data_IF_728160030160
#
_entry.id   IF_728160030160
#
_cell.length_a   1.000
_cell.length_b   1.000
_cell.length_c   1.000
_cell.angle_alpha   90.00
_cell.angle_beta   90.00
_cell.angle_gamma   90.00
#
_symmetry.space_group_name_H-M   'P 1'
#
loop_
_entity.id
_entity.type
_entity.pdbx_description
1 polymer ?
#
# COMPACT_ATOMS: atom_id res chain seq x y z
N UNK A 1 44.63 32.48 -57.56
CA UNK A 1 44.96 31.48 -56.65
C UNK A 1 45.07 31.24 -55.80
N UNK A 2 43.87 30.50 -54.67
CA UNK A 2 43.37 29.71 -53.68
C UNK A 2 43.07 29.34 -53.59
N UNK A 3 41.61 28.43 -53.16
CA UNK A 3 40.67 27.77 -53.04
C UNK A 3 41.10 27.29 -51.67
N UNK A 4 40.29 27.34 -50.56
CA UNK A 4 40.40 26.90 -49.13
C UNK A 4 39.39 25.44 -48.97
N UNK A 5 39.79 24.27 -48.85
CA UNK A 5 38.95 23.74 -48.94
C UNK A 5 37.89 23.19 -47.82
N UNK A 6 36.57 22.92 -47.62
CA UNK A 6 35.75 22.04 -47.17
C UNK A 6 35.79 21.10 -46.34
N UNK A 7 36.16 20.54 -44.93
CA UNK A 7 36.34 19.57 -44.41
C UNK A 7 34.87 18.52 -44.06
N UNK A 8 34.45 17.54 -44.37
CA UNK A 8 33.25 17.22 -43.57
C UNK A 8 33.63 16.38 -42.66
N UNK A 9 32.72 16.64 -41.82
CA UNK A 9 32.57 16.12 -40.27
C UNK A 9 31.21 14.94 -40.47
N UNK A 10 32.01 13.58 -40.57
CA UNK A 10 31.50 12.59 -40.86
C UNK A 10 30.77 11.86 -39.32
N UNK A 11 29.30 11.77 -39.07
CA UNK A 11 28.41 11.19 -38.39
C UNK A 11 28.88 10.41 -38.34
N UNK A 12 29.07 9.66 -37.10
CA UNK A 12 29.42 8.22 -36.54
C UNK A 12 27.86 8.32 -35.52
N UNK A 13 26.80 7.29 -36.54
CA UNK A 13 25.21 6.29 -36.15
C UNK A 13 26.07 5.70 -34.88
N UNK A 14 25.93 5.89 -33.66
CA UNK A 14 25.75 4.97 -32.50
C UNK A 14 24.40 3.58 -33.07
N UNK A 15 24.62 2.53 -32.68
CA UNK A 15 24.12 1.78 -33.10
C UNK A 15 24.07 1.45 -31.53
N UNK A 16 21.80 1.42 -30.62
CA UNK A 16 21.94 1.27 -29.40
C UNK A 16 21.69 -0.04 -29.32
N UNK A 17 22.93 -1.04 -28.90
CA UNK A 17 22.49 -2.45 -28.47
C UNK A 17 21.59 -2.65 -27.50
N UNK A 18 20.32 -3.51 -27.99
CA UNK A 18 19.44 -3.62 -26.86
C UNK A 18 19.59 -4.35 -25.68
N UNK A 19 19.93 -4.28 -24.69
CA UNK A 19 20.27 -5.24 -24.41
C UNK A 19 19.60 -6.45 -23.83
N UNK A 20 20.22 -7.86 -23.46
CA UNK A 20 19.22 -9.03 -23.72
C UNK A 20 17.93 -9.20 -22.43
N UNK A 21 16.71 -9.45 -23.23
CA UNK A 21 15.51 -9.92 -22.72
C UNK A 21 15.68 -10.40 -21.24
N UNK A 22 16.83 -11.59 -21.13
CA UNK A 22 17.12 -12.21 -20.36
C UNK A 22 16.91 -11.48 -18.58
N UNK A 23 17.35 -10.59 -18.19
CA UNK A 23 17.37 -9.67 -17.07
C UNK A 23 16.14 -9.10 -16.29
N UNK A 24 15.12 -9.14 -17.07
CA UNK A 24 13.49 -9.05 -16.84
C UNK A 24 13.26 -10.08 -15.93
N UNK A 25 13.47 -11.66 -15.90
CA UNK A 25 12.72 -13.14 -15.84
C UNK A 25 12.92 -13.25 -14.18
N UNK A 26 12.46 -13.42 -13.62
CA UNK A 26 12.65 -13.66 -12.33
C UNK A 26 12.99 -15.22 -12.47
N UNK A 27 13.22 -15.68 -11.06
CA UNK A 27 14.28 -16.69 -10.54
C UNK A 27 12.75 -17.88 -10.23
N UNK A 28 12.50 -18.52 -11.47
CA UNK A 28 11.24 -19.30 -11.26
C UNK A 28 12.29 -20.85 -11.32
N UNK A 29 11.85 -21.84 -10.01
CA UNK A 29 12.11 -23.28 -10.07
C UNK A 29 10.84 -23.86 -10.30
N UNK A 30 11.05 -25.32 -10.12
CA UNK A 30 10.10 -26.30 -10.39
C UNK A 30 9.10 -25.80 -12.03
N UNK A 31 9.57 -25.63 -12.85
CA UNK A 31 8.38 -25.03 -13.80
C UNK A 31 8.97 -25.38 -15.28
N UNK A 32 7.59 -26.08 -15.92
CA UNK A 32 8.24 -26.17 -17.34
C UNK A 32 7.65 -24.97 -18.48
N UNK A 33 9.62 -24.10 -18.00
CA UNK A 33 9.66 -22.95 -18.64
C UNK A 33 9.15 -22.56 -20.53
N UNK A 34 8.25 -21.79 -20.63
CA UNK A 34 8.42 -21.27 -22.23
C UNK A 34 8.07 -19.98 -22.30
N UNK A 35 9.53 -19.09 -22.79
CA UNK A 35 9.17 -17.76 -23.27
C UNK A 35 8.57 -17.27 -24.57
N UNK A 36 7.40 -16.46 -24.91
CA UNK A 36 6.91 -15.91 -25.84
C UNK A 36 6.85 -14.15 -25.66
N UNK A 37 7.08 -13.66 -27.02
CA UNK A 37 6.76 -12.21 -26.75
C UNK A 37 5.21 -11.69 -26.97
N UNK A 38 4.89 -11.24 -26.28
CA UNK A 38 3.86 -9.83 -26.37
C UNK A 38 3.69 -9.55 -27.28
N UNK A 39 3.93 -9.82 -29.04
CA UNK A 39 4.30 -8.87 -30.00
C UNK A 39 2.90 -8.33 -30.97
N UNK A 40 1.77 -8.92 -30.82
CA UNK A 40 0.39 -8.44 -30.96
C UNK A 40 -0.23 -7.76 -30.14
N UNK A 41 0.21 -7.73 -28.52
CA UNK A 41 -0.38 -7.19 -27.39
C UNK A 41 -0.50 -7.98 -26.58
N UNK A 42 -0.67 -7.26 -24.75
CA UNK A 42 -0.50 -8.53 -24.11
C UNK A 42 -1.92 -8.64 -23.87
N UNK A 43 -3.06 -8.49 -23.95
CA UNK A 43 -4.38 -8.65 -23.99
C UNK A 43 -4.44 -10.02 -25.00
N UNK A 44 -4.67 -9.64 -26.06
CA UNK A 44 -4.48 -10.73 -27.05
C UNK A 44 -3.95 -11.98 -26.79
N UNK A 45 -2.33 -11.82 -26.35
CA UNK A 45 -1.45 -13.34 -25.76
C UNK A 45 -2.17 -13.21 -24.55
N UNK A 46 -2.57 -12.79 -23.81
CA UNK A 46 -3.21 -13.68 -22.49
C UNK A 46 -4.43 -14.58 -22.70
N UNK A 47 -5.46 -13.53 -23.65
CA UNK A 47 -6.53 -14.65 -24.37
C UNK A 47 -6.29 -15.65 -25.20
N UNK A 48 -5.32 -15.85 -25.66
CA UNK A 48 -4.88 -16.73 -26.34
C UNK A 48 -4.40 -17.77 -25.32
N UNK A 49 -3.16 -17.42 -24.59
CA UNK A 49 -3.12 -18.77 -23.68
C UNK A 49 -4.06 -19.13 -22.92
N UNK A 50 -5.05 -18.39 -22.20
CA UNK A 50 -6.73 -18.59 -21.62
C UNK A 50 -7.26 -19.85 -22.66
N UNK A 51 -7.32 -19.55 -23.71
CA UNK A 51 -8.17 -20.52 -24.33
C UNK A 51 -7.84 -21.81 -25.02
N UNK A 52 -5.93 -21.84 -25.00
CA UNK A 52 -5.55 -23.10 -25.27
C UNK A 52 -5.22 -23.68 -24.34
N UNK A 53 -5.21 -23.37 -23.16
CA UNK A 53 -4.48 -23.73 -21.91
C UNK A 53 -5.80 -25.06 -20.66
N UNK A 54 -5.68 -26.57 -21.49
CA UNK A 54 -6.71 -27.37 -20.61
C UNK A 54 -6.26 -27.60 -19.19
N UNK A 55 -4.91 -27.70 -18.65
CA UNK A 55 -4.61 -28.25 -17.59
C UNK A 55 -3.67 -26.93 -17.21
N UNK A 56 -4.15 -26.73 -15.46
CA UNK A 56 -3.45 -25.82 -14.59
C UNK A 56 -2.24 -25.14 -15.17
N UNK A 57 -1.70 -23.72 -15.67
CA UNK A 57 -1.04 -23.39 -16.21
C UNK A 57 -0.48 -22.60 -14.79
N UNK A 58 0.82 -21.68 -14.99
CA UNK A 58 0.87 -20.42 -15.10
C UNK A 58 1.61 -19.07 -16.33
N UNK A 59 0.60 -18.20 -16.23
CA UNK A 59 1.76 -17.00 -17.33
C UNK A 59 2.15 -16.01 -16.15
N UNK A 60 2.91 -15.20 -16.32
CA UNK A 60 3.59 -13.36 -16.36
C UNK A 60 4.67 -12.83 -16.81
N UNK A 61 4.45 -12.09 -16.55
CA UNK A 61 5.90 -10.48 -17.14
C UNK A 61 6.42 -9.79 -15.91
N UNK A 62 6.97 -9.13 -16.21
CA UNK A 62 7.73 -7.91 -15.72
C UNK A 62 7.12 -6.63 -16.41
N UNK A 63 7.09 -5.58 -15.14
CA UNK A 63 6.95 -4.48 -15.62
C UNK A 63 7.54 -3.12 -14.88
N UNK A 64 7.84 -2.43 -15.07
CA UNK A 64 8.37 -1.24 -14.27
C UNK A 64 7.66 -1.02 -12.91
N UNK A 65 8.99 -0.87 -12.00
CA UNK A 65 7.85 -0.97 -10.71
C UNK A 65 7.85 0.29 -9.82
N UNK A 66 6.97 1.24 -9.20
CA UNK A 66 7.72 2.44 -8.46
C UNK A 66 8.66 1.87 -7.53
N UNK A 67 9.63 3.12 -7.71
CA UNK A 67 10.74 3.35 -6.69
C UNK A 67 10.46 3.04 -5.17
N UNK A 68 11.24 2.55 -4.45
CA UNK A 68 11.35 2.96 -2.92
C UNK A 68 11.60 1.12 -2.43
N UNK A 69 11.39 0.76 -1.20
CA UNK A 69 11.46 -0.49 -0.28
C UNK A 69 9.93 -1.34 -0.69
N UNK A 70 9.90 -2.03 -1.34
CA UNK A 70 8.79 -2.54 -2.18
C UNK A 70 8.47 -4.12 -2.77
N UNK A 71 9.53 -4.96 -1.32
CA UNK A 71 9.82 -5.83 -1.35
C UNK A 71 8.55 -6.90 -1.17
N UNK A 72 8.19 -8.04 -1.99
CA UNK A 72 7.01 -8.71 -2.34
C UNK A 72 6.83 -10.09 -2.09
N UNK A 73 8.02 -10.73 -1.22
CA UNK A 73 7.90 -12.52 -1.39
C UNK A 73 6.78 -12.90 -0.15
N UNK A 74 6.82 -14.07 -0.60
CA UNK A 74 6.07 -15.43 0.15
C UNK A 74 6.39 -15.23 1.83
N UNK A 75 5.74 -15.31 2.98
CA UNK A 75 6.13 -15.21 3.80
C UNK A 75 6.13 -17.23 4.54
N UNK A 76 6.88 -17.30 5.15
CA UNK A 76 6.92 -19.05 6.05
C UNK A 76 6.61 -18.73 7.76
N UNK A 77 6.00 -19.40 8.64
CA UNK A 77 5.71 -18.51 9.94
C UNK A 77 5.88 -19.91 10.37
N UNK A 78 6.37 -20.79 10.27
CA UNK A 78 6.80 -22.23 10.37
C UNK A 78 8.10 -22.61 10.74
N UNK A 79 9.12 -22.07 10.28
CA UNK A 79 10.69 -22.79 10.85
C UNK A 79 11.29 -22.21 12.46
N UNK A 80 11.35 -22.27 12.99
CA UNK A 80 11.93 -21.86 14.38
C UNK A 80 13.21 -21.92 14.35
N UNK A 81 13.63 -22.75 13.29
CA UNK A 81 15.56 -23.38 13.21
C UNK A 81 16.07 -23.51 11.87
N UNK A 82 15.80 -22.24 10.48
CA UNK A 82 16.55 -22.29 9.54
C UNK A 82 17.16 -20.98 9.45
N UNK A 83 17.46 -20.55 10.60
CA UNK A 83 19.13 -19.48 10.72
C UNK A 83 20.09 -20.27 10.10
N UNK A 84 19.99 -20.14 8.38
CA UNK A 84 21.63 -20.17 7.32
C UNK A 84 21.03 -19.51 6.37
N UNK A 85 19.90 -19.79 5.58
CA UNK A 85 19.97 -19.30 4.17
C UNK A 85 18.51 -18.67 4.77
N UNK A 86 18.27 -17.16 4.19
CA UNK A 86 17.48 -16.02 3.89
C UNK A 86 16.19 -16.71 4.59
N UNK A 87 15.42 -15.56 5.15
CA UNK A 87 14.92 -15.92 6.25
C UNK A 87 12.81 -16.29 5.04
N UNK A 88 12.67 -16.96 3.64
CA UNK A 88 12.02 -17.73 2.95
C UNK A 88 12.39 -18.19 2.20
N UNK A 89 12.25 -19.70 1.71
CA UNK A 89 12.49 -21.09 1.05
C UNK A 89 11.71 -20.81 -0.16
N UNK A 90 11.62 -20.62 -1.63
CA UNK A 90 10.99 -20.69 -2.55
C UNK A 90 9.67 -20.61 -2.53
N UNK A 91 8.93 -19.25 -2.98
CA UNK A 91 7.33 -18.98 -3.11
C UNK A 91 7.01 -19.78 -3.86
N UNK A 92 6.33 -21.04 -2.69
CA UNK A 92 5.81 -21.64 -3.50
C UNK A 92 3.82 -21.30 -4.46
N UNK A 93 4.21 -21.32 -5.71
CA UNK A 93 2.97 -20.24 -6.24
C UNK A 93 1.52 -20.67 -6.00
N UNK A 94 1.67 -22.11 -5.88
CA UNK A 94 0.65 -23.23 -5.74
C UNK A 94 -0.11 -23.19 -4.25
N UNK A 95 0.23 -22.72 -3.70
CA UNK A 95 0.01 -22.76 -2.05
C UNK A 95 -0.96 -21.33 -1.28
N UNK A 96 -1.80 -22.08 -0.76
CA UNK A 96 -2.59 -20.93 -0.42
C UNK A 96 -2.33 -20.12 0.40
N UNK A 97 -0.74 -19.41 0.63
CA UNK A 97 -0.23 -18.83 1.64
C UNK A 97 -0.03 -17.02 0.78
N UNK A 98 0.04 -16.55 1.70
CA UNK A 98 0.08 -15.09 1.46
C UNK A 98 1.21 -14.85 1.12
N UNK A 99 1.56 -13.15 0.42
CA UNK A 99 1.80 -12.44 0.06
C UNK A 99 2.41 -11.60 0.99
N UNK A 100 3.57 -11.08 1.59
CA UNK A 100 3.81 -9.96 2.79
C UNK A 100 4.24 -8.88 1.76
N UNK A 101 4.38 -7.42 1.53
CA UNK A 101 4.74 -6.48 1.25
C UNK A 101 5.68 -5.44 2.14
N UNK A 102 6.59 -6.07 2.13
CA UNK A 102 7.59 -4.97 3.31
C UNK A 102 8.14 -3.43 2.34
N UNK A 103 7.52 -2.57 3.39
CA UNK A 103 7.92 -1.34 3.04
C UNK A 103 9.36 -0.72 3.82
N UNK A 104 10.13 -1.88 4.90
CA UNK A 104 10.80 -1.01 5.90
C UNK A 104 12.12 -1.02 5.28
N UNK A 105 13.10 -0.02 5.39
CA UNK A 105 14.25 -0.35 5.26
C UNK A 105 15.01 -0.90 6.11
N UNK A 106 14.19 -0.91 7.14
CA UNK A 106 15.28 -1.94 7.97
C UNK A 106 15.05 -3.23 8.19
N UNK A 107 14.03 -4.07 6.97
CA UNK A 107 14.48 -5.10 7.23
C UNK A 107 15.59 -5.65 6.48
N UNK A 108 16.36 -5.92 7.59
CA UNK A 108 17.77 -6.92 7.63
C UNK A 108 17.13 -8.58 7.23
N UNK A 109 16.78 -8.63 6.20
CA UNK A 109 16.12 -10.05 5.98
C UNK A 109 16.95 -10.14 4.37
N UNK A 110 17.68 -9.62 4.15
CA UNK A 110 18.99 -10.02 3.19
C UNK A 110 19.18 -11.75 3.54
N UNK A 111 18.86 -12.30 2.81
CA UNK A 111 19.54 -13.29 2.39
C UNK A 111 20.44 -13.50 1.46
N UNK A 112 22.01 -13.99 1.91
CA UNK A 112 23.16 -14.38 1.18
C UNK A 112 24.25 -12.63 1.39
N UNK A 113 24.20 -12.19 2.19
CA UNK A 113 25.38 -10.92 2.38
C UNK A 113 25.73 -10.15 1.07
N UNK A 114 24.58 -9.76 0.35
CA UNK A 114 24.03 -8.57 -0.45
C UNK A 114 23.40 -7.59 0.27
N UNK A 115 23.73 -6.55 0.94
CA UNK A 115 23.14 -5.67 1.12
C UNK A 115 22.44 -4.50 -0.04
N UNK A 116 21.20 -5.08 -0.62
CA UNK A 116 20.83 -4.47 -1.98
C UNK A 116 20.52 -2.84 -1.32
N UNK A 117 21.27 -1.67 -1.32
CA UNK A 117 21.32 -0.85 -1.19
C UNK A 117 19.80 -0.09 -1.84
N UNK A 118 19.31 -0.15 -3.03
CA UNK A 118 18.22 -0.12 -3.36
C UNK A 118 16.82 -1.16 -3.46
N UNK A 119 15.81 -0.61 -3.66
CA UNK A 119 15.24 -1.47 -4.00
C UNK A 119 14.55 -2.18 -5.30
N UNK A 120 13.67 -3.16 -5.54
CA UNK A 120 13.12 -3.55 -6.50
C UNK A 120 13.07 -2.97 -7.23
N UNK A 121 13.16 -2.94 -8.88
CA UNK A 121 13.02 -2.20 -10.21
C UNK A 121 11.94 -3.00 -10.97
N UNK A 122 11.56 -4.12 -10.63
CA UNK A 122 10.63 -4.61 -11.61
C UNK A 122 9.37 -5.44 -10.75
N UNK A 123 8.15 -5.19 -11.20
CA UNK A 123 7.09 -6.05 -10.49
C UNK A 123 7.29 -7.23 -11.61
N UNK A 124 6.91 -8.57 -10.39
CA UNK A 124 6.24 -9.83 -11.47
C UNK A 124 5.05 -10.00 -11.50
N UNK A 125 3.97 -9.72 -12.10
CA UNK A 125 2.83 -10.23 -12.27
C UNK A 125 2.32 -11.38 -12.55
N UNK A 126 1.48 -12.49 -11.92
CA UNK A 126 1.71 -13.81 -12.41
C UNK A 126 0.31 -14.39 -12.50
N UNK A 127 -0.25 -14.69 -13.02
CA UNK A 127 -1.36 -15.37 -13.73
C UNK A 127 -1.95 -16.99 -13.42
N UNK A 128 -2.79 -17.45 -12.37
CA UNK A 128 -2.89 -18.59 -12.87
C UNK A 128 -4.33 -19.00 -13.80
N UNK A 129 -4.34 -19.86 -14.42
CA UNK A 129 -4.97 -20.03 -15.50
C UNK A 129 -5.08 -21.58 -15.74
N UNK A 130 -7.05 -21.95 -15.14
CA UNK A 130 -7.34 -22.82 -14.51
C UNK A 130 -8.86 -23.08 -15.11
N UNK A 131 -9.26 -23.54 -15.74
CA UNK A 131 -10.69 -23.94 -16.36
C UNK A 131 -10.70 -22.70 -17.80
N UNK A 132 -9.98 -22.74 -18.48
CA UNK A 132 -9.80 -21.26 -19.46
C UNK A 132 -10.06 -19.88 -18.63
N UNK A 133 -10.00 -19.85 -17.64
CA UNK A 133 -10.21 -18.51 -16.88
C UNK A 133 -8.81 -18.14 -15.80
N UNK A 134 -8.65 -16.69 -15.48
CA UNK A 134 -7.71 -16.48 -14.46
C UNK A 134 -8.19 -17.04 -12.88
N UNK A 135 -7.75 -17.90 -12.03
CA UNK A 135 -8.47 -18.03 -11.00
C UNK A 135 -7.58 -17.17 -9.81
N UNK A 136 -6.29 -16.85 -10.02
CA UNK A 136 -5.41 -16.36 -9.26
C UNK A 136 -4.50 -15.54 -10.10
N UNK A 137 -4.17 -14.35 -9.41
CA UNK A 137 -3.50 -13.15 -9.53
C UNK A 137 -2.32 -12.89 -8.45
N UNK A 138 -0.86 -12.86 -8.44
CA UNK A 138 0.34 -12.56 -7.52
C UNK A 138 0.42 -12.02 -8.37
N UNK A 139 1.59 -10.99 -7.43
CA UNK A 139 2.49 -9.91 -7.61
C UNK A 139 3.82 -9.86 -6.69
N UNK A 140 4.96 -10.02 -7.33
CA UNK A 140 6.25 -10.29 -6.77
C UNK A 140 7.06 -9.14 -7.22
N UNK A 141 7.64 -8.94 -6.34
CA UNK A 141 9.53 -8.09 -6.42
C UNK A 141 9.77 -9.57 -7.23
N UNK A 142 10.97 -8.79 -7.94
CA UNK A 142 12.32 -9.43 -9.13
C UNK A 142 12.92 -10.21 -8.32
N UNK A 143 13.30 -10.42 -6.79
CA UNK A 143 14.15 -10.18 -6.39
C UNK A 143 13.43 -11.97 -5.29
N UNK A 144 12.40 -12.29 -5.65
CA UNK A 144 11.67 -13.62 -5.00
C UNK A 144 11.80 -14.73 -5.88
N UNK A 145 12.59 -15.66 -5.83
CA UNK A 145 12.82 -16.97 -5.75
C UNK A 145 11.14 -17.68 -5.94
N UNK A 146 11.03 -18.04 -6.74
CA UNK A 146 9.44 -18.56 -7.33
C UNK A 146 9.47 -20.41 -7.88
N UNK A 147 9.19 -21.05 -6.91
CA UNK A 147 8.53 -22.40 -7.61
C UNK A 147 7.35 -22.58 -7.72
N UNK A 148 6.82 -23.15 -9.35
CA UNK A 148 6.11 -23.33 -9.79
C UNK A 148 4.77 -25.05 -9.76
N UNK A 149 5.75 -25.49 -8.93
CA UNK A 149 5.46 -27.29 -8.81
C UNK A 149 5.35 -28.11 -9.73
N UNK A 150 6.04 -27.57 -10.58
CA UNK A 150 5.71 -28.96 -11.93
C UNK A 150 4.91 -28.39 -13.07
N UNK A 151 4.34 -27.08 -12.93
CA UNK A 151 3.40 -26.79 -13.73
C UNK A 151 4.20 -26.22 -14.95
N UNK A 152 3.12 -25.73 -16.03
CA UNK A 152 3.15 -25.19 -17.44
C UNK A 152 3.75 -23.70 -17.20
N UNK A 153 4.86 -23.07 -17.48
CA UNK A 153 4.82 -21.44 -16.99
C UNK A 153 5.29 -20.97 -18.00
N UNK A 154 4.14 -20.03 -18.52
CA UNK A 154 4.82 -18.94 -19.77
C UNK A 154 4.92 -17.52 -19.29
N UNK A 155 6.41 -17.39 -20.27
CA UNK A 155 6.93 -16.11 -19.54
C UNK A 155 6.64 -14.93 -20.69
N UNK A 156 6.03 -13.84 -20.64
CA UNK A 156 5.81 -12.98 -21.90
C UNK A 156 6.77 -12.10 -21.48
N UNK A 157 7.22 -11.42 -22.65
CA UNK A 157 8.66 -10.61 -22.73
C UNK A 157 7.94 -8.87 -24.01
N UNK A 158 8.50 -8.07 -24.25
CA UNK A 158 7.98 -7.21 -24.59
C UNK A 158 6.71 -6.31 -24.12
N UNK A 159 6.63 -6.23 -22.64
CA UNK A 159 4.98 -6.37 -22.44
C UNK A 159 4.88 -4.73 -22.17
N UNK A 160 3.88 -3.84 -22.57
CA UNK A 160 3.84 -2.19 -22.16
C UNK A 160 3.12 -2.08 -20.94
N UNK A 161 4.22 -1.65 -20.36
CA UNK A 161 3.44 -1.53 -18.91
C UNK A 161 1.98 -0.57 -18.43
N UNK A 162 1.98 -0.17 -19.76
CA UNK A 162 0.38 0.55 -19.95
C UNK A 162 -0.95 -0.46 -20.16
N UNK A 163 -0.75 -1.59 -21.22
CA UNK A 163 -1.20 -2.82 -21.29
C UNK A 163 -1.35 -3.84 -20.02
N UNK A 164 -0.24 -3.93 -19.49
CA UNK A 164 -0.48 -4.27 -17.90
C UNK A 164 -1.41 -4.19 -17.15
N UNK A 165 -1.66 -2.54 -16.73
CA UNK A 165 -2.69 -1.92 -16.11
C UNK A 165 -3.75 -1.97 -16.94
N UNK A 166 -4.28 -1.69 -17.88
CA UNK A 166 -5.52 -2.05 -18.70
C UNK A 166 -5.83 -3.40 -18.17
N UNK A 167 -4.95 -4.62 -18.42
CA UNK A 167 -5.67 -5.79 -18.04
C UNK A 167 -5.60 -5.85 -16.70
N UNK A 168 -4.89 -5.64 -15.82
CA UNK A 168 -5.30 -6.03 -14.45
C UNK A 168 -6.74 -5.52 -14.21
N UNK A 169 -6.85 -3.71 -14.55
CA UNK A 169 -7.93 -2.84 -14.55
C UNK A 169 -9.26 -3.98 -14.62
N UNK A 170 -9.15 -4.51 -15.86
CA UNK A 170 -10.17 -5.52 -16.19
C UNK A 170 -11.09 -6.63 -14.74
N UNK A 171 -9.59 -6.81 -14.05
CA UNK A 171 -10.14 -7.86 -12.59
C UNK A 171 -10.46 -7.01 -11.90
N UNK A 172 -9.57 -5.34 -11.61
CA UNK A 172 -10.73 -4.84 -10.71
C UNK A 172 -11.85 -4.47 -10.84
N UNK A 173 -12.46 -3.79 -12.04
CA UNK A 173 -13.55 -3.61 -12.42
C UNK A 173 -14.79 -4.52 -12.67
N UNK A 174 -14.28 -5.77 -12.60
CA UNK A 174 -15.43 -7.02 -12.80
C UNK A 174 -16.19 -7.18 -11.68
N UNK A 175 -17.81 -7.55 -12.60
CA UNK A 175 -18.78 -7.67 -10.93
C UNK A 175 -18.10 -9.14 -10.79
N UNK A 176 -17.97 -8.85 -9.03
CA UNK A 176 -18.10 -9.47 -8.29
C UNK A 176 -18.81 -11.03 -9.01
N UNK A 177 -18.22 -12.04 -8.99
CA UNK A 177 -19.00 -13.29 -9.34
C UNK A 177 -19.03 -13.78 -7.93
N UNK A 178 -20.19 -14.81 -7.80
CA UNK A 178 -20.82 -16.14 -6.54
C UNK A 178 -19.25 -16.35 -6.14
N UNK A 179 -18.20 -17.37 -6.58
CA UNK A 179 -17.33 -17.67 -6.80
C UNK A 179 -16.38 -16.58 -5.72
N UNK A 180 -16.21 -15.60 -6.52
CA UNK A 180 -15.04 -14.54 -5.96
C UNK A 180 -16.09 -13.88 -4.08
N UNK A 181 -17.39 -14.56 -4.42
CA UNK A 181 -18.20 -13.80 -3.11
C UNK A 181 -17.89 -14.67 -2.03
N UNK A 182 -17.96 -16.29 -2.45
CA UNK A 182 -17.31 -16.97 -1.22
C UNK A 182 -15.91 -17.14 -0.84
N UNK A 183 -14.97 -16.43 -1.45
CA UNK A 183 -13.53 -16.53 -1.19
C UNK A 183 -13.15 -15.48 -0.33
N UNK A 184 -12.56 -15.49 0.53
CA UNK A 184 -12.05 -14.93 1.77
C UNK A 184 -11.37 -13.25 0.84
N UNK A 185 -11.92 -11.88 1.29
CA UNK A 185 -11.68 -11.06 0.63
C UNK A 185 -9.96 -10.81 0.22
N UNK A 186 -9.25 -11.29 0.87
CA UNK A 186 -7.81 -11.38 0.85
C UNK A 186 -7.54 -12.03 -0.32
N UNK A 187 -8.01 -13.19 -1.11
CA UNK A 187 -7.65 -14.08 -2.04
C UNK A 187 -8.32 -13.45 -3.27
N UNK A 188 -9.08 -12.67 -3.33
CA UNK A 188 -9.94 -11.83 -4.54
C UNK A 188 -9.06 -11.46 -5.64
N UNK A 189 -8.51 -12.50 -6.95
CA UNK A 189 -8.06 -11.66 -8.07
C UNK A 189 -8.18 -10.23 -8.25
N UNK A 190 -9.25 -9.81 -8.10
CA UNK A 190 -9.56 -7.94 -7.81
C UNK A 190 -8.58 -7.78 -7.06
N UNK A 191 -8.37 -8.36 -5.78
CA UNK A 191 -7.38 -7.28 -4.61
C UNK A 191 -6.08 -7.52 -5.11
N UNK A 192 -5.34 -8.49 -5.50
CA UNK A 192 -3.93 -8.82 -5.95
C UNK A 192 -3.68 -7.50 -7.40
N UNK A 193 -4.96 -7.65 -8.17
CA UNK A 193 -4.38 -6.67 -9.56
C UNK A 193 -4.69 -5.23 -8.99
N UNK A 194 -5.25 -4.70 -7.65
CA UNK A 194 -5.29 -3.94 -7.55
C UNK A 194 -3.40 -3.34 -6.75
N UNK A 195 -3.40 -4.38 -6.09
CA UNK A 195 -1.57 -4.07 -5.13
C UNK A 195 -1.21 -4.09 -6.93
N UNK A 196 -1.59 -5.20 -7.51
CA UNK A 196 -0.44 -4.81 -8.84
C UNK A 196 -0.73 -3.38 -9.30
N UNK A 197 -1.51 -2.91 -9.68
CA UNK A 197 -1.62 -1.54 -10.31
C UNK A 197 -1.27 -0.34 -9.67
N UNK A 198 -1.35 -0.72 -8.54
CA UNK A 198 -0.47 0.48 -7.17
C UNK A 198 0.80 0.58 -7.13
N UNK A 199 1.49 -0.62 -7.75
CA UNK A 199 2.91 -1.10 -7.77
C UNK A 199 3.57 -0.38 -9.17
N UNK A 200 2.74 -0.29 -10.14
CA UNK A 200 3.16 -0.30 -11.50
C UNK A 200 4.06 1.36 -11.31
N UNK A 201 5.16 1.89 -12.04
CA UNK A 201 5.53 2.95 -12.17
C UNK A 201 4.99 4.21 -13.49
N UNK A 202 4.52 3.28 -14.38
CA UNK A 202 3.75 3.68 -15.49
C UNK A 202 2.40 4.86 -15.33
N UNK A 203 2.11 6.05 -15.86
CA UNK A 203 1.69 6.70 -15.49
C UNK A 203 -0.15 6.24 -15.85
N UNK A 204 -0.08 5.10 -16.32
CA UNK A 204 -1.67 4.37 -16.69
C UNK A 204 -2.28 3.79 -15.35
N UNK A 205 -0.87 3.78 -14.07
CA UNK A 205 -1.30 3.33 -12.68
C UNK A 205 -2.49 4.63 -11.99
N UNK A 206 -1.49 5.85 -12.14
CA UNK A 206 -2.34 6.86 -11.36
C UNK A 206 -3.89 6.63 -11.85
N UNK A 207 -3.97 7.37 -13.62
CA UNK A 207 -5.18 7.15 -13.92
C UNK A 207 -6.01 6.14 -13.54
N UNK A 208 -5.79 4.56 -13.48
CA UNK A 208 -6.64 3.81 -13.33
C UNK A 208 -7.09 3.88 -11.67
N UNK A 209 -6.48 4.57 -10.80
CA UNK A 209 -6.38 5.06 -9.56
C UNK A 209 -7.42 5.72 -8.99
N UNK A 210 -7.69 7.19 -9.99
CA UNK A 210 -8.17 8.32 -10.10
C UNK A 210 -9.57 7.76 -10.27
N UNK A 211 -9.83 6.43 -11.30
CA UNK A 211 -10.95 6.78 -11.94
C UNK A 211 -11.44 4.95 -10.74
N UNK A 212 -10.84 4.30 -9.85
CA UNK A 212 -11.12 3.54 -9.14
C UNK A 212 -11.73 4.31 -7.80
N UNK A 213 -11.28 5.66 -7.83
CA UNK A 213 -11.37 6.10 -6.44
C UNK A 213 -12.59 7.29 -6.81
N UNK A 214 -13.21 7.37 -7.95
CA UNK A 214 -14.52 8.00 -8.01
C UNK A 214 -15.81 8.18 -7.95
N UNK A 215 -16.14 8.62 -7.11
CA UNK A 215 -17.84 8.39 -6.39
C UNK A 215 -18.72 7.52 -7.13
N UNK A 216 -18.50 7.58 -8.61
CA UNK A 216 -19.44 6.54 -9.32
C UNK A 216 -19.04 4.45 -9.10
N UNK A 217 -17.91 4.78 -8.32
CA UNK A 217 -17.45 3.23 -7.66
C UNK A 217 -18.09 2.61 -6.75
N UNK A 218 -17.84 1.41 -6.63
CA UNK A 218 -18.43 0.77 -5.04
C UNK A 218 -17.89 1.60 -3.72
N UNK A 219 -18.12 1.49 -2.82
CA UNK A 219 -17.39 2.04 -1.31
C UNK A 219 -16.63 1.20 -1.04
N UNK A 220 -16.48 -0.06 -1.52
CA UNK A 220 -15.31 -0.97 -0.91
C UNK A 220 -14.25 -0.84 -1.79
N UNK A 221 -14.56 -0.79 -3.27
CA UNK A 221 -13.34 -0.17 -4.26
C UNK A 221 -12.61 1.13 -4.25
N UNK A 222 -13.31 2.16 -3.92
CA UNK A 222 -12.45 3.41 -3.22
C UNK A 222 -11.93 3.14 -2.29
N UNK A 223 -12.76 2.71 -1.07
CA UNK A 223 -11.96 2.54 0.26
C UNK A 223 -10.23 1.56 0.35
N UNK A 224 -10.64 0.50 -0.78
CA UNK A 224 -9.32 0.12 -1.22
C UNK A 224 -8.33 0.43 -1.96
N UNK A 225 -9.05 1.46 -2.71
CA UNK A 225 -7.70 2.13 -3.60
C UNK A 225 -6.81 3.37 -2.79
N UNK A 226 -8.12 4.10 -2.01
CA UNK A 226 -7.61 5.02 -0.97
C UNK A 226 -6.26 4.56 -0.32
N UNK A 227 -6.22 3.38 0.35
CA UNK A 227 -5.00 2.37 1.34
C UNK A 227 -3.50 2.61 -0.26
N UNK A 228 -4.19 1.87 -1.18
CA UNK A 228 -2.70 2.07 -2.08
C UNK A 228 -2.20 3.51 -2.26
N UNK A 229 -3.09 4.80 -2.68
CA UNK A 229 -3.24 5.59 -3.01
C UNK A 229 -2.11 6.40 -1.58
N UNK A 230 -2.52 6.25 -0.34
CA UNK A 230 -1.66 6.83 0.72
C UNK A 230 -0.35 5.63 0.48
N UNK A 231 -0.24 4.59 0.58
CA UNK A 231 1.08 3.86 1.05
C UNK A 231 2.18 3.82 -0.52
N UNK A 232 1.46 3.84 -2.04
CA UNK A 232 2.36 3.82 -2.63
C UNK A 232 2.57 5.04 -3.86
N UNK A 233 1.53 5.97 -3.89
CA UNK A 233 1.51 6.90 -4.77
C UNK A 233 1.85 8.05 -4.44
N UNK A 234 2.87 8.34 -3.37
CA UNK A 234 3.26 9.38 -3.06
C UNK A 234 2.29 11.33 -3.11
N UNK A 235 2.97 12.38 -3.55
CA UNK A 235 2.50 13.35 -3.97
C UNK A 235 0.98 13.10 -4.55
N UNK A 236 1.09 12.45 -6.28
CA UNK A 236 -0.27 12.19 -6.53
C UNK A 236 -1.11 11.33 -6.03
N UNK A 237 -0.63 10.12 -5.14
CA UNK A 237 -1.73 9.68 -4.47
C UNK A 237 -2.28 10.42 -3.14
N UNK A 238 -1.88 11.70 -2.42
CA UNK A 238 -1.84 12.31 -1.25
C UNK A 238 -3.04 13.52 -2.24
N UNK A 239 -2.62 13.90 -3.29
CA UNK A 239 -3.83 15.25 -3.96
C UNK A 239 -5.02 14.41 -4.05
N UNK A 240 -5.08 12.76 -4.57
CA UNK A 240 -6.10 12.12 -4.84
C UNK A 240 -7.04 11.60 -3.42
N UNK A 241 -6.07 11.93 -2.41
CA UNK A 241 -6.78 11.54 -0.92
C UNK A 241 -7.17 12.93 -0.38
N UNK A 242 -7.18 13.88 -0.26
CA UNK A 242 -7.44 15.10 -0.28
C UNK A 242 -9.02 15.77 -0.82
N UNK A 243 -9.14 15.28 -2.35
CA UNK A 243 -10.14 15.44 -3.13
C UNK A 243 -11.59 14.29 -2.55
N UNK A 244 -10.30 13.08 -2.48
CA UNK A 244 -11.75 12.35 -1.70
C UNK A 244 -12.12 12.57 -0.13
N UNK A 245 -11.00 13.07 0.76
CA UNK A 245 -11.05 13.66 2.27
C UNK A 245 -12.66 15.14 2.25
N UNK A 246 -12.65 15.55 0.60
CA UNK A 246 -13.20 16.64 0.57
C UNK A 246 -14.82 16.41 0.40
N UNK A 247 -14.71 15.48 -0.99
CA UNK A 247 -15.94 15.30 -1.70
C UNK A 247 -16.57 13.91 -1.87
N UNK A 248 -15.94 12.89 -0.92
CA UNK A 248 -16.48 11.21 -1.34
C UNK A 248 -17.75 11.62 -0.21
N UNK A 249 -19.12 11.22 -0.98
CA UNK A 249 -20.37 11.61 -0.16
C UNK A 249 -20.27 10.45 1.15
N UNK A 250 -19.76 9.44 1.32
CA UNK A 250 -19.44 8.22 2.35
C UNK A 250 -18.52 8.87 3.55
N UNK A 251 -19.53 8.39 4.14
CA UNK A 251 -18.56 8.69 5.72
C UNK A 251 -17.24 7.90 5.82
N UNK A 252 -17.50 6.37 5.68
CA UNK A 252 -17.18 5.28 5.54
C UNK A 252 -16.05 4.94 4.21
N UNK A 253 -15.59 6.03 3.67
CA UNK A 253 -15.20 5.89 2.63
C UNK A 253 -14.17 7.37 3.24
N UNK A 254 -14.42 8.44 3.75
CA UNK A 254 -13.24 9.49 4.42
C UNK A 254 -12.74 9.29 5.78
N UNK A 255 -13.24 8.02 6.52
CA UNK A 255 -13.15 7.31 7.53
C UNK A 255 -11.66 6.62 6.98
N UNK A 256 -12.04 5.65 5.74
CA UNK A 256 -10.86 4.91 5.69
C UNK A 256 -9.55 5.79 4.89
N UNK A 257 -9.87 6.99 4.26
CA UNK A 257 -9.07 8.12 3.70
C UNK A 257 -8.27 8.72 4.71
N UNK A 258 -8.68 8.61 6.00
CA UNK A 258 -7.92 9.57 7.56
C UNK A 258 -6.67 7.84 7.69
N UNK A 259 -6.74 6.66 7.18
CA UNK A 259 -5.98 5.66 7.90
C UNK A 259 -5.03 5.95 6.65
N UNK A 260 -5.27 5.96 5.21
CA UNK A 260 -4.38 6.17 4.00
C UNK A 260 -3.89 7.32 4.43
N UNK A 261 -3.79 8.45 4.89
CA UNK A 261 -3.25 10.02 5.09
C UNK A 261 -2.45 8.76 5.91
N UNK A 262 -2.61 8.21 7.06
CA UNK A 262 -1.82 8.14 8.10
C UNK A 262 -0.59 6.97 7.36
N UNK A 263 -1.01 6.44 6.67
CA UNK A 263 0.18 5.27 5.91
C UNK A 263 0.85 6.25 4.71
N UNK A 264 0.87 7.64 4.37
CA UNK A 264 1.15 8.64 3.25
C UNK A 264 2.97 8.92 3.67
N UNK A 265 3.47 8.70 2.89
CA UNK A 265 5.01 9.56 3.75
C UNK A 265 4.98 11.19 3.42
N UNK A 266 4.20 11.34 2.13
CA UNK A 266 3.84 13.05 2.62
C UNK A 266 3.79 13.82 3.28
N UNK A 267 3.99 14.94 3.75
CA UNK A 267 4.14 15.61 5.05
C UNK A 267 2.86 16.40 5.24
N UNK A 268 2.35 16.83 3.59
CA UNK A 268 0.99 17.40 3.66
C UNK A 268 -0.04 16.52 4.18
N UNK A 269 0.26 15.46 4.77
CA UNK A 269 -1.32 14.46 4.88
C UNK A 269 -1.29 14.83 6.46
N UNK A 270 -0.35 15.15 7.30
CA UNK A 270 -1.13 15.53 8.68
C UNK A 270 -1.50 16.54 8.75
N UNK A 271 -1.07 17.69 7.57
CA UNK A 271 -2.55 18.86 7.78
C UNK A 271 -3.38 18.58 7.42
N UNK A 272 -4.33 17.26 6.26
CA UNK A 272 -5.20 17.47 6.12
C UNK A 272 -6.15 16.56 7.30
N UNK A 273 -5.19 15.58 7.48
CA UNK A 273 -5.93 14.73 8.69
C UNK A 273 -5.88 15.79 10.22
N UNK A 274 -5.66 17.06 10.59
CA UNK A 274 -5.64 17.60 10.60
C UNK A 274 -7.04 18.61 10.85
N UNK A 275 -7.86 18.95 9.11
CA UNK A 275 -8.48 19.16 8.80
C UNK A 275 -9.30 18.80 8.89
N UNK A 276 -9.53 17.30 8.70
CA UNK A 276 -10.45 16.46 8.67
C UNK A 276 -11.03 15.79 9.95
N UNK A 277 -10.13 16.36 11.50
CA UNK A 277 -10.00 15.85 12.86
C UNK A 277 -11.18 17.63 13.57
N UNK A 278 -11.22 18.35 12.35
CA UNK A 278 -11.53 19.75 13.03
C UNK A 278 -13.08 19.93 12.11
N UNK A 279 -13.02 19.48 10.83
CA UNK A 279 -13.78 19.93 10.25
C UNK A 279 -15.05 19.22 9.34
N UNK A 280 -14.89 17.67 9.80
CA UNK A 280 -15.58 16.89 8.69
C UNK A 280 -16.89 16.77 9.16
N UNK A 281 -18.18 16.93 8.31
CA UNK A 281 -19.30 16.46 9.00
C UNK A 281 -19.44 15.58 9.74
N UNK A 282 -18.92 14.15 9.40
CA UNK A 282 -19.22 13.19 10.10
C UNK A 282 -17.99 12.84 11.64
N UNK A 283 -18.76 13.03 12.68
CA UNK A 283 -18.10 12.85 13.96
C UNK A 283 -17.28 11.23 14.29
N UNK A 284 -17.36 10.06 13.63
CA UNK A 284 -16.69 8.94 13.19
C UNK A 284 -15.34 9.20 12.69
N UNK A 285 -15.66 10.37 11.65
CA UNK A 285 -14.26 10.45 10.68
C UNK A 285 -13.48 11.43 11.51
N UNK A 286 -13.95 12.67 12.27
CA UNK A 286 -13.73 13.48 13.12
C UNK A 286 -12.36 12.49 14.45
N UNK A 287 -13.16 11.50 14.86
CA UNK A 287 -12.63 10.78 15.51
C UNK A 287 -11.57 9.89 15.22
N UNK A 288 -11.81 9.14 13.86
CA UNK A 288 -10.29 8.23 13.17
C UNK A 288 -9.30 9.25 13.07
N UNK A 289 -10.09 10.22 12.68
CA UNK A 289 -8.73 11.73 12.49
C UNK A 289 -7.71 11.98 13.49
N UNK A 290 -8.76 12.25 14.45
CA UNK A 290 -7.89 12.56 15.84
C UNK A 290 -6.85 11.01 16.28
N UNK A 291 -7.58 9.68 16.68
CA UNK A 291 -6.68 7.96 16.41
C UNK A 291 -5.58 8.54 15.82
N UNK A 292 -5.43 8.76 14.49
CA UNK A 292 -4.72 8.46 13.50
C UNK A 292 -3.56 9.72 13.95
N UNK A 293 -3.63 10.91 14.00
CA UNK A 293 -2.88 12.02 14.75
C UNK A 293 -2.16 11.75 15.68
N UNK A 294 -2.59 11.23 16.73
CA UNK A 294 -1.97 10.45 18.17
C UNK A 294 -1.06 9.24 17.87
N UNK A 295 -1.40 8.81 16.42
CA UNK A 295 -0.27 7.78 16.23
C UNK A 295 1.16 8.23 15.58
N UNK A 296 0.64 8.72 14.32
CA UNK A 296 1.87 9.47 13.64
C UNK A 296 2.47 10.95 14.07
N UNK A 297 1.78 11.88 14.55
CA UNK A 297 2.00 12.95 14.03
C UNK A 297 2.65 14.09 15.68
N UNK A 298 2.47 13.24 16.35
CA UNK A 298 3.29 14.01 17.84
C UNK A 298 2.74 15.22 18.33
N UNK A 299 3.91 16.34 18.20
CA UNK A 299 4.23 17.56 18.86
C UNK A 299 2.78 18.59 17.82
N UNK A 300 2.88 17.87 16.54
CA UNK A 300 1.93 18.34 15.24
C UNK A 300 0.44 18.43 15.65
N UNK A 301 0.03 17.47 15.95
CA UNK A 301 -1.05 17.09 16.81
C UNK A 301 -1.69 17.35 17.77
N UNK A 302 -1.01 17.95 18.42
CA UNK A 302 -1.62 17.97 19.88
C UNK A 302 -2.84 19.07 20.23
N UNK A 303 -2.25 20.22 19.43
CA UNK A 303 -2.86 21.43 19.19
C UNK A 303 -4.36 21.18 18.52
N UNK A 304 -4.58 20.43 17.49
CA UNK A 304 -5.58 19.51 16.95
C UNK A 304 -6.43 19.38 17.90
N UNK A 305 -5.76 17.97 19.05
CA UNK A 305 -6.64 17.22 19.73
C UNK A 305 -6.66 18.01 20.82
N UNK A 306 -6.27 18.72 21.41
CA UNK A 306 -6.89 19.89 22.20
C UNK A 306 -8.00 20.56 21.64
N UNK A 307 -7.67 21.14 20.66
CA UNK A 307 -8.90 22.20 20.89
C UNK A 307 -10.19 21.29 20.17
N UNK A 308 -10.29 19.87 19.76
CA UNK A 308 -11.28 18.97 19.54
C UNK A 308 -12.00 18.98 20.85
N UNK A 309 -11.12 18.56 21.88
CA UNK A 309 -11.38 18.10 23.31
C UNK A 309 -12.08 19.52 24.19
N UNK A 310 -11.50 20.22 23.49
CA UNK A 310 -12.75 21.77 24.03
C UNK A 310 -13.63 22.14 22.90
N UNK A 311 -13.46 22.09 22.12
CA UNK A 311 -14.48 22.41 20.71
C UNK A 311 -15.74 21.50 20.40
N UNK A 312 -15.24 20.38 19.88
CA UNK A 312 -16.02 19.54 19.09
C UNK A 312 -17.31 19.05 19.94
N UNK A 313 -18.54 19.67 19.49
CA UNK A 313 -20.01 19.40 19.64
C UNK A 313 -19.82 18.04 20.31
N UNK A 314 -19.63 16.95 19.87
CA UNK A 314 -20.12 15.85 20.22
C UNK A 314 -18.91 14.86 21.22
N UNK A 315 -19.44 14.53 21.99
CA UNK A 315 -18.50 14.08 23.43
C UNK A 315 -17.75 12.86 23.23
N UNK A 316 -18.50 11.47 22.05
CA UNK A 316 -17.47 11.07 21.49
C UNK A 316 -16.49 11.02 21.29
N UNK A 317 -16.43 12.40 20.13
CA UNK A 317 -15.34 12.42 19.51
C UNK A 317 -14.66 12.98 20.50
N UNK A 318 -15.04 13.95 21.87
CA UNK A 318 -13.95 14.35 22.66
C UNK A 318 -13.51 13.72 23.14
N UNK A 319 -14.26 11.99 23.90
CA UNK A 319 -13.26 11.15 24.32
C UNK A 319 -12.30 10.21 23.47
N UNK A 320 -12.60 10.33 22.14
CA UNK A 320 -11.40 9.82 20.91
C UNK A 320 -10.13 10.66 21.13
N UNK A 321 -10.49 12.40 21.43
CA UNK A 321 -9.34 13.15 21.09
C UNK A 321 -8.80 12.54 23.02
N UNK A 322 -8.96 12.69 23.96
CA UNK A 322 -8.78 12.53 24.72
C UNK A 322 -7.93 11.21 24.91
N UNK A 323 -8.17 10.09 24.48
CA UNK A 323 -7.28 8.88 24.04
C UNK A 323 -6.22 9.16 22.89
N UNK A 324 -6.51 10.29 21.91
CA UNK A 324 -5.64 10.52 21.62
C UNK A 324 -4.33 11.08 22.14
N UNK A 325 -4.61 11.95 23.06
CA UNK A 325 -3.25 12.45 23.59
C UNK A 325 -2.73 11.47 24.97
N UNK A 326 -3.36 10.23 25.13
CA UNK A 326 -2.94 9.67 25.48
C UNK A 326 -1.73 8.33 24.67
N UNK A 327 -1.82 8.90 23.22
CA UNK A 327 -0.89 7.83 23.05
C UNK A 327 0.19 9.21 22.18
N UNK A 328 0.19 10.15 23.14
CA UNK A 328 1.60 11.16 22.88
C UNK A 328 2.82 10.73 22.96
N UNK A 329 3.72 11.14 23.21
CA UNK A 329 5.29 10.89 24.01
C UNK A 329 4.69 11.55 25.18
N UNK A 330 5.16 10.85 26.52
CA UNK A 330 4.64 10.60 28.19
C UNK A 330 4.46 12.30 28.21
N UNK A 331 6.05 12.87 28.10
CA UNK A 331 6.26 14.30 28.31
C UNK A 331 5.03 15.48 27.55
N UNK A 332 4.47 14.97 26.46
CA UNK A 332 3.49 15.62 26.07
C UNK A 332 2.18 15.57 26.48
N UNK A 333 1.74 14.36 26.36
CA UNK A 333 0.42 13.39 26.78
C UNK A 333 0.06 13.73 28.51
N UNK A 334 0.92 13.53 28.83
CA UNK A 334 0.73 13.46 30.49
C UNK A 334 0.65 14.94 30.77
N UNK A 335 1.03 16.13 30.89
CA UNK A 335 0.53 17.30 31.25
C UNK A 335 -0.55 17.42 30.57
N UNK A 336 -0.92 17.20 29.19
CA UNK A 336 -2.13 17.80 28.66
C UNK A 336 -3.48 17.34 29.22
N UNK A 337 -3.10 15.63 29.67
CA UNK A 337 -4.04 15.24 30.25
C UNK A 337 -4.81 15.56 31.40
N UNK A 338 -3.57 15.66 32.31
CA UNK A 338 -3.83 16.36 33.97
C UNK A 338 -4.45 18.11 33.80
N UNK A 339 -4.20 18.50 32.77
CA UNK A 339 -4.89 19.88 31.99
C UNK A 339 -6.85 19.37 32.13
N UNK A 340 -6.73 18.36 30.87
CA UNK A 340 -8.45 18.48 30.67
C UNK A 340 -8.60 17.65 32.05
N UNK A 341 -8.24 17.23 32.73
CA UNK A 341 -9.12 16.78 34.36
C UNK A 341 -9.20 17.53 34.69
N UNK A 342 -8.33 18.73 35.03
CA UNK A 342 -8.62 19.99 35.80
C UNK A 342 -9.91 20.79 35.84
N UNK A 343 -9.75 21.25 34.00
CA UNK A 343 -10.76 22.06 33.27
C UNK A 343 -11.39 21.95 32.78
N UNK A 344 -11.74 21.12 32.47
CA UNK A 344 -12.77 20.64 31.07
C UNK A 344 -14.19 20.65 31.72
N UNK A 345 -14.96 20.82 31.25
CA UNK A 345 -16.30 21.36 32.00
C UNK A 345 -17.15 19.99 31.35
N UNK A 346 -16.81 19.39 30.94
CA UNK A 346 -17.65 18.15 30.29
C UNK A 346 -17.69 16.95 31.31
N UNK A 347 -17.99 16.42 32.74
CA UNK A 347 -17.17 15.38 33.53
C UNK A 347 -17.03 14.20 33.39
N UNK A 348 -17.88 13.72 31.81
CA UNK A 348 -17.13 12.26 30.68
C UNK A 348 -15.68 12.78 30.78
N UNK A 349 -15.69 13.94 29.79
CA UNK A 349 -14.33 13.65 29.23
C UNK A 349 -13.04 14.10 30.21
N UNK A 350 -13.42 14.64 31.79
CA UNK A 350 -12.50 14.69 32.46
C UNK A 350 -12.37 12.74 32.69
N UNK A 351 -13.61 12.35 33.40
CA UNK A 351 -13.60 11.12 33.80
C UNK A 351 -12.27 10.31 33.03
N UNK A 352 -12.78 10.01 31.43
CA UNK A 352 -12.24 10.01 30.42
C UNK A 352 -10.56 10.32 30.52
N UNK A 353 -9.84 11.38 30.93
CA UNK A 353 -8.60 11.66 30.97
C UNK A 353 -8.20 11.41 32.46
N UNK A 354 -8.68 10.83 33.16
CA UNK A 354 -8.50 10.19 34.62
C UNK A 354 -8.27 8.87 34.47
N UNK A 355 -8.89 8.14 33.31
CA UNK A 355 -8.88 7.10 33.19
C UNK A 355 -7.33 6.47 32.46
N UNK A 356 -7.06 7.46 31.56
CA UNK A 356 -6.07 7.09 31.02
C UNK A 356 -4.50 7.81 31.72
N UNK A 357 -4.33 8.83 32.36
CA UNK A 357 -3.65 9.31 33.60
C UNK A 357 -3.19 8.06 34.40
N UNK A 358 -4.19 7.11 34.94
CA UNK A 358 -4.05 5.86 35.67
C UNK A 358 -3.54 4.83 34.72
N UNK A 359 -3.41 4.95 33.98
CA UNK A 359 -2.82 3.80 32.52
C UNK A 359 -1.31 4.37 32.24
N UNK A 360 -1.01 6.03 32.65
CA UNK A 360 0.20 6.26 32.42
C UNK A 360 1.35 5.69 32.61
N UNK A 361 1.42 5.35 34.43
CA UNK A 361 2.13 4.90 35.05
C UNK A 361 3.49 6.08 34.76
N UNK A 362 2.52 6.76 35.01
CA UNK A 362 3.41 8.46 35.07
C UNK A 362 3.82 9.10 36.20
N UNK A 363 4.86 9.56 37.20
CA UNK A 363 5.03 10.15 38.33
C UNK A 363 4.00 11.53 38.68
N UNK A 364 3.53 11.92 37.45
CA UNK A 364 2.88 13.45 37.72
C UNK A 364 1.61 13.30 37.71
N UNK A 365 1.00 11.75 37.14
CA UNK A 365 -0.22 11.40 37.00
C UNK A 365 -0.63 10.94 38.73
N UNK A 366 0.61 10.09 39.61
CA UNK A 366 0.02 9.96 40.70
C UNK A 366 0.62 11.28 41.65
N UNK A 367 1.16 12.31 41.55
CA UNK A 367 1.22 13.18 42.21
C UNK A 367 -0.31 14.33 41.81
N UNK A 368 -0.42 14.49 40.67
CA UNK A 368 -1.79 14.91 40.66
C UNK A 368 -3.33 14.23 41.13
N UNK A 369 -3.10 12.91 41.25
CA UNK A 369 -4.31 12.27 41.90
C UNK A 369 -3.85 12.45 43.49
N UNK A 370 -2.85 12.52 44.15
CA UNK A 370 -2.36 12.86 45.46
C UNK A 370 -3.33 14.26 46.02
N UNK A 371 -2.79 15.10 44.65
CA UNK A 371 -3.47 16.44 45.56
C UNK A 371 -4.56 16.29 45.63
N UNK A 372 -5.52 15.75 44.25
CA UNK A 372 -6.92 16.18 44.30
C UNK A 372 -7.28 15.34 45.07
N UNK A 373 -7.41 13.82 45.75
CA UNK A 373 -7.66 13.18 46.97
C UNK A 373 -7.58 13.79 48.38
N UNK A 374 -6.35 14.35 48.34
CA UNK A 374 -6.52 15.40 50.16
C UNK A 374 -6.86 16.81 49.97
N UNK A 375 -7.64 16.74 49.05
CA UNK A 375 -8.77 18.25 49.02
C UNK A 375 -9.78 17.38 48.81
#
# INVERSE_FOLDING_TARGET
MTATARLGVLGALMLATALPATAQQPRVVNAKMQTRPAAAGLEKELHALLSAQAEPAWTGYAVPMIAGQHQMCCYSSGDEFAHASGCCGPCRLESSRGINLSTDEHSDAGSLGTVKLEGPNYLVALFRIEHKRVDRIRAFSEDCQLDAGGLPFTWLTNVQPAESVAWLASFVTAPLSDAESETTPNQRPSQHALTAIALHADPAADRALEGFASPNQPESLRGHTAFWLGAARGKHGLAVLKRMAHEDPSDRVREKVTFALSVSHEPEAVEEMIRMARSDPGSRVRGQALFWLGQKAGKKAASAITAAIENDPETEVKKRAVFALSQLPKDEGVPLLIQVARTNRNPVVRKQAMFWLGQSNDPRALAFFEEILLR
#
